data_IF_957752669163
#
_entry.id   IF_957752669163
#
_cell.length_a   1.000
_cell.length_b   1.000
_cell.length_c   1.000
_cell.angle_alpha   90.00
_cell.angle_beta   90.00
_cell.angle_gamma   90.00
#
_symmetry.space_group_name_H-M   'P 1'
#
loop_
_entity.id
_entity.type
_entity.pdbx_description
1 polymer ?
#
# COMPACT_ATOMS: atom_id res chain seq x y z
N UNK A 1 2.42 -26.49 -16.20
CA UNK A 1 3.23 -25.60 -15.19
C UNK A 1 1.95 -24.38 -15.13
N UNK A 2 1.76 -24.43 -13.88
CA UNK A 2 0.86 -23.29 -13.71
C UNK A 2 1.75 -22.23 -13.20
N UNK A 3 2.04 -21.30 -14.17
CA UNK A 3 2.52 -19.73 -13.55
C UNK A 3 2.15 -19.62 -12.47
N UNK A 4 2.71 -19.46 -11.43
CA UNK A 4 2.40 -18.56 -10.14
C UNK A 4 1.65 -17.33 -10.32
N UNK A 5 0.58 -16.62 -10.42
CA UNK A 5 -0.14 -15.75 -10.47
C UNK A 5 1.15 -14.47 -9.88
N UNK A 6 0.90 -13.44 -10.24
CA UNK A 6 1.90 -12.51 -9.51
C UNK A 6 0.83 -12.08 -8.46
N UNK A 7 0.96 -12.45 -7.79
CA UNK A 7 0.40 -11.28 -6.21
C UNK A 7 1.06 -11.01 -5.88
N UNK A 8 0.60 -9.30 -5.53
CA UNK A 8 1.16 -8.40 -4.97
C UNK A 8 0.23 -7.42 -3.95
N UNK A 9 0.43 -6.79 -3.11
CA UNK A 9 0.44 -6.20 -1.91
C UNK A 9 0.50 -4.59 -2.31
N UNK A 10 -0.51 -3.76 -2.72
CA UNK A 10 -1.13 -2.82 -3.43
C UNK A 10 -1.34 -1.50 -1.88
N UNK A 11 -0.34 -0.41 -2.50
CA UNK A 11 -0.21 0.54 -1.44
C UNK A 11 -1.31 1.32 -1.48
N UNK A 12 -1.92 2.12 -0.58
CA UNK A 12 -3.40 3.16 -0.82
C UNK A 12 -3.74 4.14 -1.85
N UNK A 13 -2.34 4.23 -2.62
CA UNK A 13 -2.70 5.38 -3.22
C UNK A 13 -3.31 4.60 -4.53
N UNK A 14 -2.71 3.44 -4.99
CA UNK A 14 -2.71 2.27 -6.20
C UNK A 14 -4.09 1.93 -5.86
N UNK A 15 -4.83 1.99 -5.14
CA UNK A 15 -6.37 1.51 -4.74
C UNK A 15 -6.76 3.07 -5.17
N UNK A 16 -6.76 4.24 -4.84
CA UNK A 16 -7.29 5.65 -4.60
C UNK A 16 -7.47 5.86 -6.36
N UNK A 17 -5.92 6.12 -7.22
CA UNK A 17 -5.95 6.13 -8.37
C UNK A 17 -6.57 5.06 -9.89
N UNK A 18 -6.94 3.56 -9.30
CA UNK A 18 -7.20 2.44 -9.90
C UNK A 18 -7.36 3.00 -11.09
N UNK A 19 -8.44 3.41 -11.15
CA UNK A 19 -8.98 3.71 -12.67
C UNK A 19 -8.02 4.53 -13.75
N UNK A 20 -7.06 5.09 -13.29
CA UNK A 20 -6.03 5.80 -14.27
C UNK A 20 -5.18 5.03 -14.20
N UNK A 21 -4.70 4.40 -13.92
CA UNK A 21 -3.58 3.44 -13.79
C UNK A 21 -3.55 2.51 -14.72
N UNK A 22 -1.99 2.07 -14.96
CA UNK A 22 -1.52 1.25 -16.29
C UNK A 22 -2.10 -0.34 -16.23
N UNK A 23 -2.73 -1.32 -16.36
CA UNK A 23 -2.92 -2.70 -16.06
C UNK A 23 -2.10 -3.20 -16.21
N UNK A 24 -0.79 -2.80 -16.68
CA UNK A 24 0.16 -4.20 -16.79
C UNK A 24 1.11 -3.28 -16.19
N UNK A 25 1.52 -2.26 -15.18
CA UNK A 25 1.92 -1.86 -14.04
C UNK A 25 1.47 -2.49 -12.73
N UNK A 26 0.34 -3.35 -12.71
CA UNK A 26 -0.60 -3.58 -11.54
C UNK A 26 -0.37 -5.48 -11.64
N UNK A 27 0.13 -6.26 -10.17
CA UNK A 27 -0.10 -7.23 -10.32
C UNK A 27 -1.30 -7.98 -10.27
N UNK A 28 -1.62 -9.54 -11.13
CA UNK A 28 -2.67 -10.23 -11.48
C UNK A 28 -3.67 -10.49 -10.80
N UNK A 29 -2.80 -10.51 -9.02
CA UNK A 29 -3.81 -10.51 -8.24
C UNK A 29 -3.63 -9.39 -7.07
N UNK A 30 -4.28 -8.91 -7.23
CA UNK A 30 -4.22 -7.54 -5.52
C UNK A 30 -4.43 -7.70 -4.48
N UNK A 31 -3.52 -7.20 -3.21
CA UNK A 31 -4.24 -7.60 -2.24
C UNK A 31 -3.71 -6.22 -1.40
N UNK A 32 -4.47 -5.66 -0.33
CA UNK A 32 -4.66 -4.74 0.26
C UNK A 32 -4.28 -4.97 1.53
N UNK A 33 -3.77 -3.98 2.47
CA UNK A 33 -3.26 -4.36 3.78
C UNK A 33 -4.71 -3.56 4.94
N UNK A 34 -4.77 -4.27 6.31
CA UNK A 34 -5.77 -3.30 7.18
C UNK A 34 -5.20 -1.93 7.32
N UNK A 35 -4.24 -1.76 6.81
CA UNK A 35 -3.73 -0.17 6.79
C UNK A 35 -4.11 0.50 5.77
N UNK A 36 -4.24 0.25 4.31
CA UNK A 36 -5.30 0.71 3.58
C UNK A 36 -6.57 0.94 4.02
N UNK A 37 -7.22 -0.63 4.66
CA UNK A 37 -8.42 0.05 4.80
C UNK A 37 -9.23 1.05 6.09
N UNK A 38 -7.92 0.98 6.78
CA UNK A 38 -7.98 1.89 7.75
C UNK A 38 -8.10 3.77 7.49
N UNK A 39 -7.10 3.60 6.19
CA UNK A 39 -7.10 4.90 5.42
C UNK A 39 -8.46 5.15 4.78
N UNK A 40 -8.66 4.26 3.84
CA UNK A 40 -10.00 4.32 2.84
C UNK A 40 -11.39 4.78 4.13
N UNK A 41 -11.15 3.72 5.58
CA UNK A 41 -12.63 4.55 6.59
C UNK A 41 -12.14 5.42 6.44
N UNK A 42 -10.99 6.46 6.94
CA UNK A 42 -11.11 7.34 7.31
C UNK A 42 -11.20 8.85 6.14
N UNK A 43 -11.15 8.20 4.83
CA UNK A 43 -11.20 8.73 3.85
C UNK A 43 -12.35 9.84 3.73
N UNK A 44 -13.34 9.48 4.03
CA UNK A 44 -14.70 10.11 3.67
C UNK A 44 -14.99 11.24 4.92
N UNK A 45 -14.22 11.38 6.15
CA UNK A 45 -14.44 12.31 7.03
C UNK A 45 -13.49 13.54 6.79
N UNK A 46 -12.32 13.56 5.83
CA UNK A 46 -11.69 14.38 5.48
C UNK A 46 -12.40 15.09 4.57
N UNK A 47 -13.24 14.81 3.53
CA UNK A 47 -14.21 15.46 2.39
C UNK A 47 -14.73 16.77 2.84
N UNK A 48 -14.37 17.52 1.91
CA UNK A 48 -14.53 18.87 1.99
C UNK A 48 -16.10 19.24 1.53
N UNK A 49 -16.72 18.73 0.70
CA UNK A 49 -17.88 18.59 0.16
C UNK A 49 -18.66 17.16 0.00
N UNK A 50 -20.11 16.97 -0.35
CA UNK A 50 -21.30 15.96 -0.33
C UNK A 50 -20.62 15.33 -1.11
N UNK A 51 -20.01 15.77 -2.57
CA UNK A 51 -19.57 14.71 -3.86
C UNK A 51 -18.20 13.70 -3.62
N UNK A 52 -17.20 14.73 -3.11
CA UNK A 52 -15.93 13.66 -2.67
C UNK A 52 -16.01 13.06 -1.56
N UNK A 53 -17.43 13.57 -0.27
CA UNK A 53 -17.62 12.00 0.62
C UNK A 53 -18.42 11.27 0.15
N UNK A 54 -19.23 11.25 -0.99
CA UNK A 54 -19.71 10.24 -1.49
C UNK A 54 -18.79 8.76 -2.18
N UNK A 55 -17.73 9.66 -3.11
CA UNK A 55 -16.80 9.31 -3.47
C UNK A 55 -16.05 8.24 -2.80
N UNK A 56 -15.65 8.84 -1.54
CA UNK A 56 -14.85 7.95 -0.92
C UNK A 56 -15.42 6.91 -0.23
N UNK A 57 -17.03 7.38 0.12
CA UNK A 57 -17.76 6.06 0.24
C UNK A 57 -17.53 5.15 -0.37
N UNK A 58 -18.16 5.54 -1.48
CA UNK A 58 -18.26 4.22 -2.58
C UNK A 58 -17.23 3.70 -2.76
N UNK A 59 -16.14 4.21 -2.81
CA UNK A 59 -14.06 3.61 -2.74
C UNK A 59 -13.94 2.38 -1.92
N UNK A 60 -14.46 2.91 -0.68
CA UNK A 60 -14.44 1.99 0.95
C UNK A 60 -15.34 0.98 0.55
N UNK A 61 -16.44 1.15 0.19
CA UNK A 61 -17.33 -0.23 0.21
C UNK A 61 -17.43 -0.90 -0.96
N UNK A 62 -16.74 -0.59 -1.92
CA UNK A 62 -16.11 -1.86 -2.98
C UNK A 62 -14.35 -1.34 -2.85
N UNK A 63 -13.88 -1.76 -1.76
CA UNK A 63 -13.00 -2.45 -0.98
C UNK A 63 -13.14 -3.30 -0.02
N UNK A 64 -14.26 -2.73 0.59
CA UNK A 64 -14.90 -4.14 2.00
C UNK A 64 -15.71 -5.56 1.32
N UNK A 65 -15.96 -4.96 -0.35
CA UNK A 65 -16.72 -5.78 -1.24
C UNK A 65 -15.90 -7.04 -1.45
N UNK A 66 -14.44 -6.21 -2.06
CA UNK A 66 -13.36 -7.11 -3.45
C UNK A 66 -12.44 -7.89 -2.58
N UNK A 67 -12.18 -7.10 -1.46
CA UNK A 67 -11.06 -7.45 -0.60
C UNK A 67 -10.84 -8.13 0.93
N UNK A 68 -10.10 -9.13 1.57
CA UNK A 68 -9.71 -9.36 2.70
C UNK A 68 -8.63 -8.96 3.10
N UNK A 69 -8.63 -7.62 3.94
CA UNK A 69 -7.16 -7.61 3.96
C UNK A 69 -6.36 -8.04 4.65
N UNK A 70 -5.04 -8.08 4.38
CA UNK A 70 -3.83 -8.80 5.60
C UNK A 70 -3.67 -8.14 6.42
N UNK A 71 -4.13 -8.46 7.89
CA UNK A 71 -3.63 -7.65 9.24
C UNK A 71 -2.43 -7.13 9.47
N UNK A 72 -2.33 -5.75 9.84
CA UNK A 72 -1.07 -5.38 10.62
C UNK A 72 -0.94 -6.29 12.07
N UNK A 73 -0.59 -7.62 12.32
CA UNK A 73 -0.03 -8.80 13.28
C UNK A 73 0.80 -8.37 13.95
N UNK A 74 0.89 -9.37 14.86
CA UNK A 74 2.16 -9.23 15.97
C UNK A 74 3.59 -9.33 15.16
N UNK A 75 3.28 -9.99 13.60
CA UNK A 75 4.50 -10.48 12.99
C UNK A 75 4.69 -8.97 11.86
N UNK A 76 3.78 -8.71 11.73
CA UNK A 76 4.35 -7.53 10.94
C UNK A 76 4.42 -6.28 11.74
N UNK A 77 4.30 -5.98 12.95
CA UNK A 77 4.38 -5.56 14.36
C UNK A 77 5.81 -5.52 14.81
N UNK A 78 6.33 -7.22 14.36
CA UNK A 78 7.78 -7.23 14.49
C UNK A 78 8.87 -6.88 13.39
N UNK A 79 8.09 -6.73 12.16
CA UNK A 79 9.43 -6.72 10.81
C UNK A 79 9.10 -5.30 11.05
N UNK A 80 8.22 -4.41 11.39
CA UNK A 80 8.23 -2.94 11.80
C UNK A 80 9.47 -2.23 12.03
N UNK A 81 9.68 -2.79 13.43
CA UNK A 81 11.01 -2.45 14.21
C UNK A 81 12.32 -2.58 13.23
N UNK A 82 11.96 -3.21 12.23
CA UNK A 82 13.59 -4.20 11.55
C UNK A 82 13.33 -2.84 10.60
N UNK A 83 12.19 -2.43 9.88
CA UNK A 83 12.01 -1.44 8.96
C UNK A 83 12.46 -0.30 9.45
N UNK A 84 11.62 -0.13 10.57
CA UNK A 84 12.69 1.30 11.38
C UNK A 84 13.93 1.62 11.17
N UNK A 85 14.20 0.37 11.86
CA UNK A 85 15.77 0.26 11.98
C UNK A 85 16.90 0.65 10.44
N UNK A 86 16.67 -0.02 9.30
CA UNK A 86 16.65 -0.07 8.43
C UNK A 86 16.73 1.85 7.82
N UNK A 87 15.70 2.13 7.58
CA UNK A 87 15.13 3.78 7.29
C UNK A 87 16.30 4.62 7.91
N UNK A 88 16.53 4.26 9.36
CA UNK A 88 17.30 5.14 10.03
C UNK A 88 18.87 4.91 9.64
N UNK A 89 19.03 4.09 9.40
CA UNK A 89 20.74 3.27 8.72
C UNK A 89 20.62 4.14 7.89
N UNK A 90 19.37 4.58 6.93
CA UNK A 90 20.01 4.81 5.63
C UNK A 90 19.62 6.46 5.62
N UNK A 91 19.90 6.85 7.14
CA UNK A 91 19.78 8.76 7.24
C UNK A 91 18.56 9.01 6.81
N UNK A 92 17.48 8.49 6.98
CA UNK A 92 15.99 9.16 6.77
C UNK A 92 15.25 9.42 7.75
N UNK A 93 14.80 9.96 8.43
CA UNK A 93 13.63 9.94 9.10
C UNK A 93 12.31 9.37 9.17
N UNK A 94 12.07 8.16 10.01
CA UNK A 94 10.96 7.37 9.75
C UNK A 94 9.58 7.77 10.13
N UNK A 95 9.59 8.95 10.90
CA UNK A 95 8.70 9.63 11.37
C UNK A 95 7.52 10.13 10.49
N UNK A 96 7.45 10.64 9.50
CA UNK A 96 6.60 11.44 8.17
C UNK A 96 6.09 10.06 7.85
N UNK A 97 6.42 8.98 7.81
CA UNK A 97 6.34 7.59 6.70
C UNK A 97 5.75 6.75 7.11
N UNK A 98 5.44 6.51 8.66
CA UNK A 98 4.51 5.74 9.45
C UNK A 98 4.26 4.52 9.51
N UNK A 99 2.85 5.26 8.94
CA UNK A 99 1.86 4.66 8.03
C UNK A 99 1.87 3.42 6.79
N UNK A 100 2.77 3.96 5.85
CA UNK A 100 3.54 3.34 4.80
C UNK A 100 4.54 2.20 4.89
N UNK A 101 5.18 2.57 6.43
CA UNK A 101 6.21 1.80 6.98
C UNK A 101 5.38 0.21 7.49
N UNK A 102 4.14 0.72 8.12
CA UNK A 102 3.39 -0.65 8.15
C UNK A 102 2.76 -1.33 6.94
N UNK A 103 2.28 -0.91 5.84
CA UNK A 103 2.37 -1.36 4.96
C UNK A 103 3.47 -2.01 4.21
N UNK A 104 4.68 -1.47 4.30
CA UNK A 104 5.71 -2.47 3.98
C UNK A 104 5.94 -3.58 4.94
N UNK A 105 5.79 -3.18 6.30
CA UNK A 105 6.14 -4.46 7.33
C UNK A 105 4.89 -5.32 6.99
N UNK A 106 3.92 -5.74 6.30
CA UNK A 106 2.91 -6.69 6.23
C UNK A 106 3.56 -7.35 4.86
N UNK A 107 3.67 -6.71 3.60
CA UNK A 107 4.42 -6.55 3.11
C UNK A 107 5.32 -7.60 2.89
N UNK A 108 6.19 -7.71 3.68
CA UNK A 108 7.56 -7.91 4.13
C UNK A 108 7.55 -9.49 4.52
N UNK A 109 6.25 -9.38 5.92
CA UNK A 109 6.12 -11.12 5.64
C UNK A 109 5.54 -11.57 5.31
N UNK A 110 4.78 -11.14 4.49
CA UNK A 110 3.60 -11.64 3.46
C UNK A 110 4.86 -12.57 2.03
N UNK A 111 6.09 -11.67 2.03
CA UNK A 111 6.78 -11.88 0.95
C UNK A 111 6.30 -11.73 -0.07
N UNK A 112 5.17 -10.32 -0.14
CA UNK A 112 4.87 -9.80 -1.31
C UNK A 112 5.64 -8.46 -2.31
N UNK A 113 5.52 -8.34 -3.06
CA UNK A 113 6.37 -6.73 -3.97
C UNK A 113 5.01 -5.71 -3.43
N UNK A 114 5.82 -4.90 -3.01
CA UNK A 114 4.64 -3.24 -2.70
C UNK A 114 4.38 -2.86 -3.68
N UNK A 115 3.09 -2.60 -4.59
CA UNK A 115 3.42 -1.82 -5.37
C UNK A 115 2.55 -0.11 -4.80
N UNK A 116 3.66 0.72 -5.31
CA UNK A 116 3.06 2.30 -5.09
C UNK A 116 3.44 3.05 -6.41
N UNK A 117 2.69 4.28 -6.22
CA UNK A 117 2.85 5.31 -7.04
C UNK A 117 3.99 6.30 -6.86
N UNK A 118 4.44 6.37 -5.16
CA UNK A 118 5.74 6.31 -4.16
C UNK A 118 6.76 6.04 -3.64
N UNK A 119 7.35 5.53 -4.69
CA UNK A 119 8.71 4.12 -4.28
C UNK A 119 9.75 5.02 -3.19
N UNK A 120 9.96 6.46 -3.52
CA UNK A 120 10.85 7.02 -2.88
C UNK A 120 10.67 6.77 -1.34
N UNK A 121 9.17 6.40 -0.70
CA UNK A 121 8.99 6.60 0.56
C UNK A 121 9.75 5.40 1.15
N UNK A 122 9.61 4.39 0.31
CA UNK A 122 10.74 2.82 0.78
C UNK A 122 12.01 2.74 0.84
N UNK A 123 12.71 3.71 0.30
CA UNK A 123 13.78 3.85 -0.29
C UNK A 123 14.64 3.89 1.14
N UNK A 124 15.53 2.82 1.65
CA UNK A 124 16.35 1.96 2.44
C UNK A 124 16.11 1.02 3.04
N UNK A 125 14.94 0.05 2.07
CA UNK A 125 13.93 -1.20 2.29
C UNK A 125 14.70 -2.28 1.59
N UNK A 126 15.73 -2.02 0.15
CA UNK A 126 15.80 -2.81 -0.68
C UNK A 126 15.92 -4.45 -0.77
N UNK A 127 16.65 -4.28 0.55
CA UNK A 127 17.05 -5.90 1.33
C UNK A 127 15.91 -6.31 1.80
N UNK A 128 14.73 -5.61 2.20
CA UNK A 128 13.63 -6.19 3.62
C UNK A 128 12.48 -6.27 2.34
N UNK A 129 12.01 -5.77 1.77
CA UNK A 129 10.64 -6.00 0.56
C UNK A 129 11.15 -5.43 -0.84
N UNK A 130 10.76 -5.93 -1.99
CA UNK A 130 10.54 -5.61 -3.32
C UNK A 130 9.87 -4.63 -3.64
N UNK A 131 10.16 -3.43 -4.24
CA UNK A 131 9.44 -2.15 -4.35
C UNK A 131 9.19 -2.35 -5.82
N UNK A 132 7.49 -1.92 -6.08
CA UNK A 132 7.76 -2.15 -7.78
C UNK A 132 6.54 -0.73 -7.85
N UNK A 133 7.01 -0.23 -8.68
CA UNK A 133 7.08 1.48 -9.07
C UNK A 133 5.61 1.21 -10.11
N UNK A 134 4.67 1.82 -9.55
CA UNK A 134 3.44 1.79 -10.41
C UNK A 134 3.32 3.22 -10.73
N UNK A 135 3.49 4.33 -12.00
CA UNK A 135 2.86 5.33 -12.69
C UNK A 135 1.97 6.29 -12.30
N UNK A 136 2.22 7.15 -11.88
CA UNK A 136 1.00 8.37 -11.09
C UNK A 136 -0.02 8.71 -12.64
N UNK A 137 -0.99 8.66 -12.69
CA UNK A 137 -1.76 9.07 -14.07
C UNK A 137 -1.21 10.58 -14.46
N UNK A 138 -1.26 11.31 -13.69
CA UNK A 138 -0.82 12.91 -13.68
C UNK A 138 0.37 12.91 -14.53
N UNK A 139 1.36 11.79 -14.25
CA UNK A 139 2.80 12.20 -14.96
C UNK A 139 2.76 11.50 -16.37
N UNK A 140 1.70 11.27 -17.00
CA UNK A 140 2.04 10.45 -18.32
C UNK A 140 1.94 11.84 -19.47
#
# INVERSE_FOLDING_TARGET
>A
MTGEVARGLVDTNVIILLDGLDPEELPEEMVISSVTMAELAAGPHYARTSGERAERIERLQNAEALFDPLPFDTRAARRYGHIVASVLASGRNPKPRRVDLMIAAIASVGQLPLYTVNPADFGGLEDLIDVRKVTHPDSR
#
